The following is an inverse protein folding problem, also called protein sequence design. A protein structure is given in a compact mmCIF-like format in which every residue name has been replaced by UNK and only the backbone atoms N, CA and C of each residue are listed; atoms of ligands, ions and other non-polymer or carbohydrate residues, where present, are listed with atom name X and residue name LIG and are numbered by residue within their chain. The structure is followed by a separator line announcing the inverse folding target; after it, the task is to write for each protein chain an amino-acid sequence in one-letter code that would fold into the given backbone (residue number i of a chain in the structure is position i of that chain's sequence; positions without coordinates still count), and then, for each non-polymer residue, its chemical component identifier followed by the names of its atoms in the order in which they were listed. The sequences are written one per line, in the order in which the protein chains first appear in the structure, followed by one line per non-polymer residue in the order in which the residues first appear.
data_IF_285063976054
#
_entry.id   IF_285063976054
#
_cell.length_a   1.000
_cell.length_b   1.000
_cell.length_c   1.000
_cell.angle_alpha   90.00
_cell.angle_beta   90.00
_cell.angle_gamma   90.00
#
_symmetry.space_group_name_H-M   'P 1'
#
loop_
_entity.id
_entity.type
_entity.pdbx_description
1 polymer ?
#
# COMPACT_ATOMS: atom_id res chain seq x y z
N UNK A 1 -9.73 20.79 15.80
CA UNK A 1 -8.73 19.75 15.29
C UNK A 1 -8.50 18.75 13.60
N UNK A 2 -7.89 18.62 13.18
CA UNK A 2 -7.23 17.98 12.32
C UNK A 2 -7.16 16.18 12.53
N UNK A 3 -6.99 15.47 11.43
CA UNK A 3 -6.64 14.03 11.99
C UNK A 3 -4.96 14.32 11.37
N UNK A 4 -4.21 13.39 11.63
CA UNK A 4 -3.02 13.02 10.74
C UNK A 4 -3.18 12.07 9.57
N UNK A 5 -2.47 12.73 8.49
CA UNK A 5 -2.50 11.64 7.70
C UNK A 5 -0.68 11.26 7.39
N UNK A 6 -0.52 10.12 6.68
CA UNK A 6 0.47 9.83 6.32
C UNK A 6 0.74 9.17 4.93
N UNK A 7 1.41 10.22 4.03
CA UNK A 7 1.47 10.07 2.54
C UNK A 7 2.60 9.56 2.03
N UNK A 8 2.75 8.26 1.74
CA UNK A 8 4.13 7.71 1.80
C UNK A 8 4.28 6.75 0.09
N UNK A 9 4.71 7.26 -0.42
CA UNK A 9 4.84 5.94 -1.81
C UNK A 9 5.31 4.69 -1.37
N UNK A 10 4.47 3.41 -2.45
CA UNK A 10 5.06 2.40 -1.40
C UNK A 10 6.36 1.94 -1.50
N UNK A 11 6.87 2.25 -2.78
CA UNK A 11 8.40 1.26 -2.79
C UNK A 11 8.70 2.30 -1.81
N UNK A 12 9.12 3.41 -0.85
CA UNK A 12 9.62 4.27 -0.01
C UNK A 12 9.45 3.67 1.25
N UNK A 13 8.01 3.27 1.27
CA UNK A 13 7.42 2.31 2.80
C UNK A 13 7.74 1.13 2.72
N UNK A 14 8.04 0.29 1.92
CA UNK A 14 9.14 -0.89 1.85
C UNK A 14 9.83 -0.95 2.11
N UNK A 15 10.58 -0.24 1.56
CA UNK A 15 12.71 0.01 1.85
C UNK A 15 12.98 0.88 3.07
N UNK A 16 11.96 1.27 3.43
CA UNK A 16 12.00 2.23 4.38
C UNK A 16 12.11 1.16 5.98
N UNK A 17 10.95 -0.02 5.88
CA UNK A 17 10.47 -1.19 6.64
C UNK A 17 11.92 -1.47 7.03
N UNK A 18 12.15 -2.41 5.44
CA UNK A 18 13.57 -3.03 5.65
C UNK A 18 14.62 -2.63 6.53
N UNK A 19 14.63 -1.27 5.67
CA UNK A 19 15.46 -0.73 6.81
C UNK A 19 15.56 -0.88 7.90
N UNK A 20 14.48 -0.19 8.66
CA UNK A 20 14.37 -0.29 10.09
C UNK A 20 14.62 -1.88 10.77
N UNK A 21 13.31 -2.72 9.73
CA UNK A 21 14.42 -4.39 10.31
C UNK A 21 15.68 -4.60 10.54
N UNK A 22 16.40 -4.00 9.36
CA UNK A 22 17.99 -4.90 9.61
C UNK A 22 18.72 -3.83 10.76
N UNK A 23 18.06 -2.65 10.88
CA UNK A 23 18.24 -2.09 12.75
C UNK A 23 18.04 -2.18 13.86
N UNK A 24 16.78 -3.20 13.89
CA UNK A 24 16.03 -3.74 14.62
C UNK A 24 15.01 -2.60 15.23
N UNK A 25 14.53 -1.72 14.32
CA UNK A 25 13.50 -1.06 14.91
C UNK A 25 12.29 -0.72 14.46
N UNK A 26 11.99 -2.09 13.62
CA UNK A 26 11.00 -2.24 12.81
C UNK A 26 9.46 -2.49 13.63
N UNK A 27 9.98 -2.76 15.02
CA UNK A 27 8.58 -3.02 15.88
C UNK A 27 7.72 -1.17 16.19
N UNK A 28 9.18 -0.36 16.65
CA UNK A 28 8.58 0.97 16.80
C UNK A 28 8.08 1.48 15.67
N UNK A 29 8.83 1.03 14.27
CA UNK A 29 8.29 1.67 13.20
C UNK A 29 6.84 1.77 12.72
N UNK A 30 6.18 0.28 12.94
CA UNK A 30 4.89 -0.09 12.73
C UNK A 30 4.19 0.75 13.57
N UNK A 31 4.44 0.66 15.37
CA UNK A 31 3.80 1.34 16.37
C UNK A 31 3.55 2.46 15.97
N UNK A 32 4.43 2.96 15.29
CA UNK A 32 4.07 4.68 14.88
C UNK A 32 3.52 4.82 14.11
N UNK A 33 3.09 4.21 12.81
CA UNK A 33 2.10 4.44 11.61
C UNK A 33 0.66 3.46 12.04
N UNK A 34 0.90 2.64 13.11
CA UNK A 34 -0.68 2.26 13.67
C UNK A 34 -1.44 3.47 14.38
N UNK A 35 -0.84 4.15 15.09
CA UNK A 35 -1.30 5.27 15.40
C UNK A 35 -1.92 6.69 14.37
N UNK A 36 -1.76 6.28 13.18
CA UNK A 36 -1.65 7.41 12.38
C UNK A 36 -3.14 7.04 11.70
N UNK A 37 -4.38 7.60 12.02
CA UNK A 37 -5.71 7.55 11.73
C UNK A 37 -5.77 7.20 10.29
N UNK A 38 -5.07 7.67 8.96
CA UNK A 38 -5.09 7.96 7.63
C UNK A 38 -3.60 7.03 7.24
N UNK A 39 -4.05 6.28 6.51
CA UNK A 39 -2.61 6.13 5.38
C UNK A 39 -2.30 5.87 4.19
N UNK A 40 -2.20 6.19 3.58
CA UNK A 40 -1.85 6.76 2.03
C UNK A 40 -0.79 5.88 1.14
N UNK A 41 -0.86 5.12 0.63
CA UNK A 41 0.52 4.42 0.18
C UNK A 41 -0.11 4.95 -1.06
N UNK A 42 0.74 5.40 -1.83
CA UNK A 42 0.50 6.02 -3.16
C UNK A 42 1.63 5.30 -4.23
N UNK A 43 1.17 4.91 -5.55
CA UNK A 43 1.99 4.44 -6.68
C UNK A 43 2.38 2.82 -6.31
N UNK A 44 1.99 2.27 -5.98
CA UNK A 44 1.53 0.85 -5.41
C UNK A 44 2.02 0.15 -7.03
N UNK A 45 2.65 0.12 -7.79
CA UNK A 45 2.83 -0.32 -9.28
C UNK A 45 3.70 -1.32 -9.34
N UNK A 46 5.03 -1.29 -10.75
CA UNK A 46 5.90 -2.53 -10.43
C UNK A 46 6.94 -2.47 -10.07
N UNK A 47 6.63 -2.67 -8.76
CA UNK A 47 7.52 -3.28 -7.49
C UNK A 47 7.93 -4.49 -7.21
N UNK A 48 8.48 -5.14 -7.85
CA UNK A 48 8.18 -6.69 -7.36
C UNK A 48 9.02 -6.89 -6.54
N UNK A 49 8.38 -7.06 -5.23
CA UNK A 49 8.78 -7.35 -3.87
C UNK A 49 9.17 -8.68 -3.62
N UNK A 50 10.56 -8.68 -2.79
CA UNK A 50 10.59 -10.23 -2.67
C UNK A 50 9.91 -10.53 -1.36
N UNK A 51 10.23 -11.74 -0.49
CA UNK A 51 9.75 -11.93 0.31
C UNK A 51 9.48 -11.35 1.22
N UNK A 52 10.85 -10.74 2.21
CA UNK A 52 11.04 -9.93 3.13
C UNK A 52 9.88 -8.72 2.76
N UNK A 53 10.01 -8.04 1.86
CA UNK A 53 9.46 -6.52 1.93
C UNK A 53 8.08 -6.79 1.55
N UNK A 54 7.50 -8.25 0.86
CA UNK A 54 6.06 -8.71 0.90
C UNK A 54 5.35 -8.86 2.38
N UNK A 55 6.55 -9.27 2.93
CA UNK A 55 6.00 -9.77 3.98
C UNK A 55 5.67 -8.46 5.47
N UNK A 56 7.04 -7.43 4.96
CA UNK A 56 6.64 -6.42 6.06
C UNK A 56 5.21 -5.35 4.84
N UNK A 57 4.76 -5.70 4.15
CA UNK A 57 3.53 -4.79 3.55
C UNK A 57 3.13 -5.86 4.30
N UNK A 58 2.58 -6.93 3.87
CA UNK A 58 1.71 -7.53 4.51
C UNK A 58 1.37 -6.97 6.03
N UNK A 59 1.80 -6.79 6.74
CA UNK A 59 2.26 -6.93 8.49
C UNK A 59 1.47 -4.91 8.67
N UNK A 60 1.91 -4.22 7.42
CA UNK A 60 1.20 -2.80 7.65
C UNK A 60 -0.33 -2.82 6.94
N UNK A 61 -0.53 -3.77 5.82
CA UNK A 61 -2.32 -4.51 5.69
C UNK A 61 -3.31 -4.97 7.12
N UNK A 62 -1.99 -5.79 7.95
CA UNK A 62 -2.97 -6.25 8.67
C UNK A 62 -3.14 -5.49 10.03
N UNK A 63 -2.10 -5.04 10.20
CA UNK A 63 -2.21 -3.81 10.97
C UNK A 63 -3.51 -2.75 11.07
N UNK A 64 -3.83 -2.42 9.69
CA UNK A 64 -5.07 -1.27 9.17
C UNK A 64 -6.26 -2.16 8.85
N UNK A 65 -5.82 -3.62 9.04
CA UNK A 65 -7.67 -4.13 9.14
C UNK A 65 -8.34 -4.05 10.36
N UNK A 66 -9.81 -3.47 9.76
CA UNK A 66 -10.64 -3.29 10.86
C UNK A 66 -10.29 -2.11 11.52
N UNK A 67 -9.19 -1.42 11.88
CA UNK A 67 -8.94 -0.44 12.74
C UNK A 67 -8.30 0.92 12.20
N UNK A 68 -8.08 1.00 11.24
CA UNK A 68 -7.50 2.31 10.78
C UNK A 68 -7.49 2.59 9.14
N UNK A 69 -7.64 3.75 8.75
CA UNK A 69 -8.21 4.17 7.64
C UNK A 69 -6.99 3.78 6.97
N UNK A 70 -6.82 3.26 5.30
CA UNK A 70 -5.84 2.99 4.76
C UNK A 70 -6.34 3.00 2.97
N UNK A 71 -5.67 3.67 2.04
CA UNK A 71 -6.04 4.43 0.91
C UNK A 71 -5.00 3.96 -0.05
N UNK A 72 -4.78 3.21 -1.01
CA UNK A 72 -4.05 2.69 -1.59
C UNK A 72 -3.94 2.89 -3.02
N UNK A 73 -3.46 3.57 -4.06
CA UNK A 73 -3.31 4.08 -5.53
C UNK A 73 -2.54 3.25 -6.07
N UNK A 74 -3.00 3.11 -7.49
CA UNK A 74 -2.09 1.69 -7.84
C UNK A 74 -2.55 2.18 -9.59
N UNK A 75 -1.60 2.27 -10.45
CA UNK A 75 -1.97 1.93 -12.03
C UNK A 75 -1.86 0.65 -12.42
N UNK A 76 -1.80 -0.25 -11.29
CA UNK A 76 -1.53 -1.83 -11.75
C UNK A 76 -3.03 -2.70 -11.34
N UNK A 77 -4.02 -2.89 -12.74
CA UNK A 77 -5.07 -3.74 -12.27
C UNK A 77 -5.38 -4.85 -11.26
N UNK A 78 -6.27 -4.79 -10.70
CA UNK A 78 -6.15 -5.77 -9.66
C UNK A 78 -5.99 -7.36 -9.85
N UNK A 79 -6.31 -7.12 -11.17
CA UNK A 79 -6.03 -8.65 -11.62
C UNK A 79 -4.58 -9.39 -12.24
N UNK A 80 -3.68 -8.30 -12.03
CA UNK A 80 -2.20 -8.21 -11.78
C UNK A 80 -1.38 -7.99 -11.16
N UNK A 81 -1.76 -7.95 -10.01
CA UNK A 81 -1.26 -8.32 -8.58
C UNK A 81 -0.37 -8.76 -8.13
N UNK A 82 -0.53 -9.69 -9.05
CA UNK A 82 0.12 -10.83 -9.06
C UNK A 82 1.73 -10.88 -9.31
N UNK A 83 1.77 -10.04 -10.00
CA UNK A 83 3.29 -9.36 -10.31
C UNK A 83 4.00 -8.58 -9.76
N UNK A 84 3.17 -8.23 -8.41
CA UNK A 84 3.93 -7.45 -7.08
C UNK A 84 4.51 -8.31 -6.67
N UNK A 85 4.17 -9.62 -5.94
CA UNK A 85 4.30 -10.46 -5.06
C UNK A 85 5.04 -11.84 -5.64
N UNK A 86 4.59 -12.80 -4.60
CA UNK A 86 5.62 -13.75 -4.72
C UNK A 86 4.71 -14.90 -5.78
N UNK A 87 4.06 -14.65 -5.56
CA UNK A 87 3.04 -15.71 -6.15
C UNK A 87 1.36 -15.31 -6.29
N UNK A 88 0.47 -15.68 -6.70
CA UNK A 88 -0.68 -16.13 -6.56
C UNK A 88 -1.22 -15.61 -5.71
N UNK A 89 -1.20 -16.89 -4.74
CA UNK A 89 -1.80 -16.99 -3.28
C UNK A 89 -1.94 -15.61 -2.72
N UNK A 90 -0.53 -15.23 -3.04
CA UNK A 90 -0.08 -13.92 -1.70
C UNK A 90 -0.51 -12.53 -2.24
N UNK A 91 -0.87 -13.03 -3.44
CA UNK A 91 -1.43 -11.50 -3.91
C UNK A 91 -3.37 -11.80 -3.52
N UNK A 92 -4.01 -12.35 -3.97
CA UNK A 92 -4.78 -13.21 -3.52
C UNK A 92 -5.35 -13.03 -2.19
N UNK A 93 -4.84 -13.16 -1.09
CA UNK A 93 -5.01 -12.73 0.29
C UNK A 93 -4.59 -11.40 0.37
N UNK A 94 -4.02 -10.61 0.02
CA UNK A 94 -3.76 -9.17 0.12
C UNK A 94 -4.84 -9.04 -0.24
N UNK A 95 -5.47 -9.14 -1.65
CA UNK A 95 -6.76 -8.08 -2.32
C UNK A 95 -8.22 -8.70 -1.80
N UNK A 96 -7.99 -9.98 -1.32
CA UNK A 96 -9.25 -10.07 -0.14
C UNK A 96 -9.07 -9.54 1.11
N UNK A 97 -8.20 -8.95 1.60
CA UNK A 97 -8.36 -8.15 2.89
C UNK A 97 -8.50 -6.60 2.09
N UNK A 98 -7.75 -6.38 1.18
CA UNK A 98 -8.19 -4.96 0.76
C UNK A 98 -9.87 -4.67 0.46
N UNK A 99 -9.92 -5.62 0.03
CA UNK A 99 -11.62 -5.53 -1.05
C UNK A 99 -12.68 -5.15 0.03
N UNK A 100 -12.21 -6.24 0.95
CA UNK A 100 -13.32 -5.63 2.08
C UNK A 100 -13.27 -5.22 3.34
N UNK A 101 -11.72 -4.54 3.29
CA UNK A 101 -11.64 -3.35 4.65
C UNK A 101 -11.12 -2.30 4.39
N UNK A 102 -10.49 -1.81 2.97
CA UNK A 102 -10.08 -0.95 2.53
C UNK A 102 -10.59 -0.25 1.38
N UNK A 103 -10.30 0.89 1.49
CA UNK A 103 -10.69 1.89 0.10
C UNK A 103 -9.40 1.81 -1.39
N UNK A 104 -9.61 0.86 -2.12
CA UNK A 104 -8.56 0.76 -3.22
C UNK A 104 -9.04 1.72 -4.17
N UNK A 105 -7.76 2.75 -4.76
CA UNK A 105 -8.45 3.65 -5.54
C UNK A 105 -7.29 3.03 -7.15
N UNK A 106 -7.73 2.04 -7.94
CA UNK A 106 -7.43 2.38 -9.22
C UNK A 106 -7.33 2.66 -10.10
N UNK A 107 -5.83 3.93 -10.91
CA UNK A 107 -5.76 4.29 -11.66
C UNK A 107 -4.98 4.08 -12.75
N UNK A 108 -5.72 4.16 -14.25
CA UNK A 108 -4.98 3.62 -15.03
C UNK A 108 -4.32 4.67 -16.03
N UNK A 109 -2.92 4.74 -15.85
CA UNK A 109 -2.40 5.66 -16.21
C UNK A 109 -2.63 6.49 -17.56
N UNK A 110 -2.59 5.78 -18.47
CA UNK A 110 -2.81 6.37 -20.01
C UNK A 110 -3.72 7.16 -20.26
N UNK A 111 -5.05 6.49 -19.70
CA UNK A 111 -6.36 6.94 -19.70
C UNK A 111 -6.78 8.08 -18.92
N UNK A 112 -6.10 8.21 -18.27
CA UNK A 112 -6.55 9.09 -16.89
C UNK A 112 -5.84 10.33 -17.24
N UNK A 113 -4.68 10.69 -17.78
CA UNK A 113 -3.80 11.30 -18.62
C UNK A 113 -4.51 12.27 -19.16
N UNK A 114 -5.01 11.40 -20.51
CA UNK A 114 -5.62 11.86 -21.44
C UNK A 114 -6.81 12.12 -21.27
N UNK A 115 -7.70 12.30 -20.60
CA UNK A 115 -8.76 13.16 -20.03
C UNK A 115 -8.35 13.57 -18.77
N UNK A 116 -8.09 13.62 -17.87
CA UNK A 116 -8.03 14.23 -16.23
C UNK A 116 -7.37 15.85 -16.59
N UNK A 117 -6.57 15.76 -17.44
CA UNK A 117 -6.28 17.46 -17.52
C UNK A 117 -7.72 18.25 -17.79
N UNK A 118 -8.49 18.11 -18.87
CA UNK A 118 -9.29 18.13 -19.47
C UNK A 118 -10.12 18.12 -18.57
N UNK A 119 -10.52 17.89 -18.15
CA UNK A 119 -12.44 18.09 -17.55
C UNK A 119 -12.48 17.49 -16.36
N UNK A 120 -12.08 16.72 -15.82
CA UNK A 120 -12.47 16.06 -14.91
C UNK A 120 -12.44 16.03 -13.60
N UNK A 121 -11.77 16.94 -13.49
CA UNK A 121 -11.76 17.27 -12.11
C UNK A 121 -12.02 18.40 -11.44
#
# INVERSE_FOLDING_TARGET
AGYKVLFVNAKELVDQLYEDMQKGYLKETLKQISKIPLLIIDELSYLKMDKERESLFFQIIRQRYEKSSLIITTNLPMGRWDELFTGKLAAAAILDRLVHHCHVISITGDSYRVKGPKTEY
#
